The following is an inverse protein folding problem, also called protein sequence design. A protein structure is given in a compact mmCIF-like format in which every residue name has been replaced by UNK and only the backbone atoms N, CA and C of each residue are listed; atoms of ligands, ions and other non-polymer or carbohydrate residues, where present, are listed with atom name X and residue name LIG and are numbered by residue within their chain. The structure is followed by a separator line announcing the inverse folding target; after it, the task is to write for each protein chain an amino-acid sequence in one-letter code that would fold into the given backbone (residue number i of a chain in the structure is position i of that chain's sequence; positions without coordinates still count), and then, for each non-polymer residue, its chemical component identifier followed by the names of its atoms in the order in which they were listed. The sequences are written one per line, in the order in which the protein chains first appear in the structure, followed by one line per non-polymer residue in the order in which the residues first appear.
data_IF_851538366251
#
_entry.id   IF_851538366251
#
_cell.length_a   1.000
_cell.length_b   1.000
_cell.length_c   1.000
_cell.angle_alpha   90.00
_cell.angle_beta   90.00
_cell.angle_gamma   90.00
#
_symmetry.space_group_name_H-M   'P 1'
#
loop_
_entity.id
_entity.type
_entity.pdbx_description
1 polymer ?
#
# COMPACT_ATOMS: atom_id res chain seq x y z
N UNK A 1 -5.44 20.27 -18.59
CA UNK A 1 -3.95 21.71 -19.00
C UNK A 1 -4.54 23.32 -18.98
N UNK A 2 -6.09 23.19 -19.55
CA UNK A 2 -6.47 24.36 -19.68
C UNK A 2 -6.57 25.96 -18.35
N UNK A 3 -6.75 24.57 -17.20
CA UNK A 3 -6.97 25.66 -15.81
C UNK A 3 -5.18 25.77 -15.11
N UNK A 4 -4.36 24.77 -15.82
CA UNK A 4 -2.83 24.59 -15.20
C UNK A 4 -1.86 24.40 -15.97
N UNK A 5 -1.59 25.23 -17.30
CA UNK A 5 -0.61 25.33 -17.79
C UNK A 5 0.85 25.03 -17.81
N UNK A 6 1.02 25.41 -16.27
CA UNK A 6 2.48 25.50 -16.23
C UNK A 6 2.59 24.35 -15.42
N UNK A 7 2.35 23.28 -15.35
CA UNK A 7 2.41 21.71 -15.03
C UNK A 7 2.87 20.91 -16.54
N UNK A 8 2.50 21.77 -17.61
CA UNK A 8 2.32 21.00 -19.05
C UNK A 8 4.25 20.73 -19.29
N UNK A 9 3.95 19.08 -19.57
CA UNK A 9 5.52 18.46 -20.02
C UNK A 9 6.24 18.37 -18.84
N UNK A 10 5.92 18.29 -17.59
CA UNK A 10 6.52 18.35 -15.98
C UNK A 10 6.10 16.78 -16.06
N UNK A 11 7.68 16.03 -15.62
CA UNK A 11 7.79 14.17 -15.27
C UNK A 11 6.48 14.29 -14.37
N UNK A 12 5.71 13.35 -14.39
CA UNK A 12 4.49 12.86 -13.90
C UNK A 12 4.62 11.73 -13.02
N UNK A 13 4.51 11.80 -11.38
CA UNK A 13 4.41 10.64 -10.58
C UNK A 13 3.15 10.41 -10.27
N UNK A 14 3.22 8.98 -9.87
CA UNK A 14 1.57 8.56 -8.91
C UNK A 14 2.12 7.44 -7.79
N UNK A 15 1.85 8.82 -6.33
CA UNK A 15 2.32 8.17 -5.59
C UNK A 15 0.57 7.58 -4.62
N UNK A 16 0.33 6.59 -3.88
CA UNK A 16 -0.18 6.80 -2.99
C UNK A 16 0.09 5.57 -1.27
N UNK A 17 -0.55 4.81 -0.85
CA UNK A 17 -0.50 4.10 -0.10
C UNK A 17 -2.00 3.31 0.73
N UNK A 18 -1.72 2.41 1.44
CA UNK A 18 -2.94 1.50 1.85
C UNK A 18 -3.69 0.52 0.95
N UNK A 19 -4.59 0.90 0.46
CA UNK A 19 -6.15 0.63 -1.12
C UNK A 19 -5.71 1.11 -2.22
N UNK A 20 -4.50 2.24 -2.21
CA UNK A 20 -3.89 3.33 -2.92
C UNK A 20 -2.88 2.24 -4.01
N UNK A 21 -2.53 0.60 -3.50
CA UNK A 21 -2.09 -0.15 -3.90
C UNK A 21 -3.01 -1.00 -5.45
N UNK A 22 -4.45 -0.67 -4.93
CA UNK A 22 -5.26 -0.83 -5.95
C UNK A 22 -5.01 0.59 -7.06
N UNK A 23 -5.76 1.54 -6.59
CA UNK A 23 -5.54 3.11 -7.22
C UNK A 23 -4.72 2.69 -7.99
N UNK A 24 -3.25 3.34 -7.71
CA UNK A 24 -1.84 3.55 -8.20
C UNK A 24 -1.53 2.97 -9.52
N UNK A 25 -1.70 1.54 -9.60
CA UNK A 25 -1.55 0.29 -10.68
C UNK A 25 -2.86 1.46 -11.63
N UNK A 26 -3.42 0.82 -11.35
CA UNK A 26 -4.71 1.56 -12.41
C UNK A 26 -4.85 2.46 -12.83
N UNK A 27 -4.72 3.91 -12.20
CA UNK A 27 -4.04 5.02 -12.82
C UNK A 27 -2.76 5.19 -13.14
N UNK A 28 -2.36 4.60 -13.15
CA UNK A 28 -0.35 4.30 -13.79
C UNK A 28 -0.99 3.70 -15.60
N UNK A 29 -1.60 2.63 -15.58
CA UNK A 29 -1.61 1.55 -16.40
C UNK A 29 -2.68 2.40 -17.24
N UNK A 30 -3.88 3.07 -16.76
CA UNK A 30 -4.39 3.66 -17.75
C UNK A 30 -3.83 4.90 -18.57
N UNK A 31 -3.02 5.78 -17.44
CA UNK A 31 -2.53 7.08 -18.41
C UNK A 31 -1.37 6.63 -19.11
N UNK A 32 -0.64 5.14 -19.00
CA UNK A 32 0.41 4.71 -19.91
C UNK A 32 -0.05 3.98 -21.22
N UNK A 33 -1.65 3.68 -21.48
CA UNK A 33 -2.02 3.45 -22.36
C UNK A 33 -2.90 3.86 -23.01
N UNK A 34 -3.36 5.33 -22.35
CA UNK A 34 -3.61 6.57 -23.45
C UNK A 34 -2.40 7.06 -23.90
N UNK A 35 -1.21 7.08 -23.53
CA UNK A 35 -0.24 7.81 -24.17
C UNK A 35 0.41 6.86 -25.10
N UNK A 36 0.31 5.39 -25.13
CA UNK A 36 0.70 4.58 -26.16
C UNK A 36 -0.45 4.68 -27.53
N UNK A 37 -1.27 5.11 -26.69
CA UNK A 37 -2.41 5.17 -28.29
C UNK A 37 -2.62 6.10 -28.84
N UNK A 38 -1.34 7.16 -28.24
CA UNK A 38 -1.71 8.62 -28.50
C UNK A 38 -2.66 9.21 -28.39
N UNK A 39 -4.32 8.93 -27.43
CA UNK A 39 -5.47 9.51 -27.20
C UNK A 39 -5.31 10.58 -25.90
N UNK A 40 -6.07 11.89 -26.63
CA UNK A 40 -6.30 12.52 -25.83
C UNK A 40 -4.90 13.40 -24.93
N UNK A 41 -4.67 13.94 -23.85
CA UNK A 41 -3.39 14.63 -23.33
C UNK A 41 -2.67 13.79 -22.90
N UNK A 42 -1.47 13.95 -23.64
CA UNK A 42 -0.15 12.61 -23.15
C UNK A 42 0.02 14.15 -22.09
N UNK A 43 0.55 12.45 -21.30
CA UNK A 43 1.25 13.13 -19.80
C UNK A 43 2.44 12.38 -19.16
N UNK A 44 3.42 12.74 -19.32
CA UNK A 44 4.75 12.33 -19.22
C UNK A 44 4.79 11.16 -17.56
N UNK A 45 4.23 10.15 -17.64
CA UNK A 45 4.27 9.56 -16.69
C UNK A 45 6.03 8.78 -16.35
N UNK A 46 7.01 9.15 -15.31
CA UNK A 46 7.67 8.35 -15.36
C UNK A 46 7.97 7.59 -13.97
N UNK A 47 7.00 7.13 -13.51
CA UNK A 47 6.80 6.51 -12.22
C UNK A 47 5.88 6.51 -11.48
N UNK A 48 5.96 5.74 -10.55
CA UNK A 48 4.31 5.62 -9.34
C UNK A 48 5.20 4.93 -8.44
N UNK A 49 4.98 5.34 -7.02
CA UNK A 49 5.28 4.33 -5.90
C UNK A 49 3.97 4.25 -5.18
N UNK A 50 4.42 2.97 -4.23
CA UNK A 50 3.17 2.95 -3.74
C UNK A 50 3.55 2.37 -1.66
N UNK A 51 3.11 2.89 -1.14
CA UNK A 51 3.17 2.67 0.49
C UNK A 51 2.48 1.82 1.27
N UNK A 52 2.82 0.40 1.63
CA UNK A 52 2.22 -0.67 2.17
C UNK A 52 0.92 -0.32 1.91
N UNK A 53 0.81 -0.98 0.48
CA UNK A 53 -0.03 -1.65 -0.54
C UNK A 53 -0.72 -2.44 -0.25
N UNK A 54 -2.12 -2.51 -0.38
CA UNK A 54 -2.92 -4.16 -0.92
C UNK A 54 -3.09 -4.40 -2.61
N UNK A 55 -2.23 -4.89 -3.27
CA UNK A 55 -1.76 -4.67 -4.51
C UNK A 55 -1.96 -6.31 -4.96
N UNK A 56 -1.69 -7.15 -4.87
CA UNK A 56 -1.60 -8.60 -4.98
C UNK A 56 -2.30 -9.32 -3.75
N UNK A 57 -3.34 -9.78 -3.85
CA UNK A 57 -3.90 -9.97 -2.34
C UNK A 57 -4.06 -11.52 -2.60
N UNK A 58 -3.39 -12.50 -3.81
CA UNK A 58 -2.93 -13.60 -3.38
C UNK A 58 -1.88 -14.21 -2.75
N UNK A 59 -0.78 -13.22 -3.05
CA UNK A 59 0.38 -13.66 -2.36
C UNK A 59 0.22 -12.95 -1.17
N UNK A 60 -0.05 -11.55 -0.79
CA UNK A 60 -0.21 -10.70 0.17
C UNK A 60 -0.92 -11.79 1.85
N UNK A 61 -2.15 -12.54 1.53
CA UNK A 61 -2.38 -12.78 2.57
C UNK A 61 -2.13 -14.22 2.39
N UNK A 62 -0.88 -15.05 1.26
CA UNK A 62 0.01 -16.30 2.10
C UNK A 62 0.88 -15.51 2.96
N UNK A 63 1.28 -14.46 3.08
CA UNK A 63 2.53 -14.26 3.79
C UNK A 63 1.95 -13.25 4.88
N UNK A 64 0.53 -13.34 5.34
CA UNK A 64 -0.18 -12.69 6.25
C UNK A 64 0.67 -12.59 7.76
N UNK A 65 0.74 -14.32 8.15
CA UNK A 65 0.73 -14.50 9.27
C UNK A 65 2.43 -14.45 9.54
N UNK A 66 3.32 -14.27 8.84
CA UNK A 66 4.60 -14.10 8.87
C UNK A 66 4.99 -13.29 9.65
N UNK A 67 4.13 -12.12 9.80
CA UNK A 67 4.18 -11.22 10.88
C UNK A 67 3.71 -11.66 12.21
N UNK A 68 3.62 -12.65 12.25
CA UNK A 68 4.17 -13.60 14.29
C UNK A 68 5.37 -13.44 14.64
N UNK A 69 6.53 -13.31 13.24
CA UNK A 69 7.44 -13.32 13.17
C UNK A 69 8.25 -12.12 13.16
N UNK A 70 7.55 -11.08 14.18
CA UNK A 70 8.31 -9.71 13.71
C UNK A 70 9.87 -9.35 14.67
N UNK A 71 10.40 -8.30 13.97
CA UNK A 71 11.20 -7.80 14.70
C UNK A 71 11.41 -6.62 16.36
N UNK A 72 9.92 -6.76 16.13
CA UNK A 72 10.16 -6.20 17.43
C UNK A 72 9.72 -7.12 18.45
N UNK A 73 9.62 -8.53 18.65
CA UNK A 73 9.69 -9.62 19.88
C UNK A 73 8.32 -9.45 20.24
N UNK A 74 7.68 -9.19 19.57
CA UNK A 74 6.12 -8.65 20.45
C UNK A 74 5.17 -10.08 19.89
N UNK A 75 4.61 -11.13 21.06
CA UNK A 75 3.32 -12.56 20.64
C UNK A 75 2.26 -11.55 20.18
N UNK A 76 1.73 -11.78 18.59
CA UNK A 76 0.79 -11.33 18.84
C UNK A 76 -0.39 -12.35 18.48
N UNK A 77 0.23 -13.79 18.54
CA UNK A 77 -0.60 -14.84 18.53
C UNK A 77 -0.13 -16.25 19.29
N UNK A 78 -0.38 -16.93 19.85
CA UNK A 78 0.33 -18.21 20.35
C UNK A 78 0.75 -19.03 19.09
N UNK A 79 1.97 -19.35 18.81
CA UNK A 79 2.16 -20.83 18.15
C UNK A 79 1.04 -21.65 17.33
N UNK A 80 0.11 -22.45 18.29
CA UNK A 80 -0.64 -23.57 18.23
C UNK A 80 -1.87 -22.31 17.31
N UNK A 81 -2.01 -21.02 17.27
CA UNK A 81 -3.03 -20.70 16.93
C UNK A 81 -2.19 -19.70 15.16
N UNK A 82 -1.12 -19.55 15.60
CA UNK A 82 -0.22 -19.94 14.08
C UNK A 82 -0.17 -20.97 12.77
N UNK A 83 -0.55 -22.12 13.72
CA UNK A 83 -0.52 -23.33 13.10
C UNK A 83 -2.13 -23.38 12.77
N UNK A 84 -3.28 -22.53 13.17
CA UNK A 84 -4.44 -22.80 12.55
C UNK A 84 -4.45 -22.19 11.80
N UNK A 85 -3.94 -20.55 11.70
CA UNK A 85 -3.76 -19.54 10.53
C UNK A 85 -3.22 -20.09 9.36
N UNK A 86 -2.14 -20.47 9.34
CA UNK A 86 -1.43 -21.52 8.32
C UNK A 86 -2.57 -22.10 8.12
N UNK A 87 -2.74 -23.13 8.38
CA UNK A 87 -3.74 -24.56 7.73
C UNK A 87 -5.12 -23.85 6.87
N UNK A 88 -5.63 -22.47 7.09
CA UNK A 88 -6.51 -21.81 6.40
C UNK A 88 -5.97 -20.90 5.23
N UNK A 89 -4.86 -20.97 4.98
CA UNK A 89 -4.02 -19.87 3.34
C UNK A 89 -4.80 -20.72 2.42
N UNK A 90 -4.26 -22.25 2.04
CA UNK A 90 -4.62 -22.32 0.81
C UNK A 90 -6.07 -22.02 1.09
N UNK A 91 -6.92 -22.14 1.47
CA UNK A 91 -8.51 -22.28 1.10
C UNK A 91 -8.62 -20.43 1.16
N UNK A 92 -8.29 -19.58 1.49
CA UNK A 92 -8.02 -18.12 1.28
C UNK A 92 -7.30 -17.80 -0.13
N UNK A 93 -6.02 -18.97 -0.14
CA UNK A 93 -5.71 -18.29 -1.98
C UNK A 93 -7.13 -18.97 -2.36
N UNK A 94 -7.64 -19.63 -2.51
CA UNK A 94 -8.57 -20.82 -3.45
C UNK A 94 -9.79 -19.68 -3.97
N UNK A 95 -9.92 -18.94 -2.71
CA UNK A 95 -11.30 -17.67 -2.41
C UNK A 95 -10.71 -16.79 -3.54
N UNK A 96 -9.25 -16.21 -3.24
CA UNK A 96 -8.86 -15.14 -4.12
C UNK A 96 -8.83 -15.37 -5.32
N UNK A 97 -8.45 -16.36 -5.89
CA UNK A 97 -8.05 -17.11 -7.37
C UNK A 97 -9.83 -17.20 -7.76
N UNK A 98 -10.48 -17.80 -6.55
CA UNK A 98 -12.42 -17.64 -7.59
C UNK A 98 -12.30 -16.50 -7.63
N UNK A 99 -12.43 -15.69 -7.24
CA UNK A 99 -12.90 -14.01 -6.79
C UNK A 99 -11.98 -13.47 -8.30
N UNK A 100 -10.86 -14.31 -8.66
CA UNK A 100 -10.73 -12.85 -10.12
C UNK A 100 -11.51 -13.65 -11.41
N UNK A 101 -12.26 -14.21 -11.55
CA UNK A 101 -13.05 -14.76 -12.34
C UNK A 101 -14.42 -14.74 -11.90
N UNK A 102 -15.04 -14.56 -10.74
CA UNK A 102 -16.14 -14.64 -10.51
C UNK A 102 -16.31 -13.32 -8.80
N UNK A 103 -16.95 -12.22 -9.35
CA UNK A 103 -17.37 -11.16 -8.77
C UNK A 103 -18.20 -11.60 -7.47
N UNK A 104 -18.98 -12.28 -7.49
CA UNK A 104 -19.69 -12.98 -6.56
C UNK A 104 -18.94 -13.35 -5.07
N UNK A 105 -17.76 -14.52 -5.13
CA UNK A 105 -16.82 -14.57 -4.34
C UNK A 105 -16.20 -13.92 -3.71
N UNK A 106 -15.51 -12.80 -4.79
CA UNK A 106 -14.90 -11.80 -3.46
C UNK A 106 -15.60 -11.47 -2.37
N UNK A 107 -16.82 -11.35 -1.78
CA UNK A 107 -16.84 -10.35 -0.17
C UNK A 107 -17.10 -11.91 0.30
N UNK A 108 -17.18 -12.90 -0.56
CA UNK A 108 -16.75 -14.12 0.80
C UNK A 108 -15.20 -14.19 0.96
N UNK A 109 -14.12 -13.82 -0.27
CA UNK A 109 -12.76 -13.91 -0.11
C UNK A 109 -12.19 -13.23 1.09
N UNK A 110 -13.03 -11.70 0.92
CA UNK A 110 -12.69 -10.57 1.86
C UNK A 110 -13.01 -11.31 3.18
N UNK A 111 -13.96 -11.39 3.34
CA UNK A 111 -14.08 -12.16 5.29
C UNK A 111 -13.66 -13.22 5.18
N UNK A 112 -13.55 -14.56 4.92
CA UNK A 112 -12.75 -15.53 5.17
C UNK A 112 -11.29 -15.02 5.40
N UNK A 113 -10.78 -14.52 4.14
CA UNK A 113 -9.08 -14.26 4.52
C UNK A 113 -8.68 -13.02 5.38
N UNK A 114 -9.33 -12.30 5.35
CA UNK A 114 -9.29 -11.11 6.75
C UNK A 114 -9.68 -11.31 7.59
N UNK A 115 -10.57 -12.07 7.94
CA UNK A 115 -11.38 -12.19 9.36
C UNK A 115 -10.56 -13.38 10.17
N UNK A 116 -10.21 -14.37 9.26
CA UNK A 116 -8.71 -15.65 9.70
C UNK A 116 -7.27 -15.59 9.40
N UNK A 117 -6.88 -14.90 8.77
CA UNK A 117 -5.55 -14.47 8.76
C UNK A 117 -5.31 -13.12 9.03
N UNK A 118 -5.55 -12.02 9.25
CA UNK A 118 -5.18 -10.80 9.61
C UNK A 118 -5.86 -10.36 10.93
N UNK A 119 -7.55 -10.23 10.96
CA UNK A 119 -7.95 -9.79 12.24
C UNK A 119 -7.58 -10.62 13.54
N UNK A 120 -6.80 -11.78 14.02
CA UNK A 120 -6.12 -12.31 14.69
C UNK A 120 -5.29 -11.81 15.64
N UNK A 121 -4.17 -11.02 14.12
CA UNK A 121 -2.91 -10.72 14.75
C UNK A 121 -2.92 -9.49 15.45
N UNK A 122 -4.27 -8.57 15.71
CA UNK A 122 -4.39 -7.63 16.30
C UNK A 122 -5.20 -7.35 17.27
N UNK A 123 -6.50 -8.38 16.82
CA UNK A 123 -7.69 -8.27 18.22
C UNK A 123 -7.44 -9.29 19.19
N UNK A 124 -5.95 -10.35 19.15
CA UNK A 124 -5.53 -11.15 20.24
C UNK A 124 -5.26 -10.33 21.15
N UNK A 125 -4.40 -9.47 21.03
CA UNK A 125 -3.22 -9.16 22.01
C UNK A 125 -3.74 -7.38 21.98
N UNK A 126 -4.88 -6.93 21.07
CA UNK A 126 -5.26 -5.46 21.63
C UNK A 126 -4.33 -4.22 20.75
N UNK A 127 -3.82 -4.69 19.69
CA UNK A 127 -2.51 -3.74 19.05
C UNK A 127 -3.23 -2.91 17.83
N UNK A 128 -3.06 -2.22 17.56
CA UNK A 128 -3.22 -1.04 16.56
C UNK A 128 -2.56 -1.86 15.18
N UNK A 129 -3.65 -2.26 14.30
CA UNK A 129 -3.51 -3.19 12.92
C UNK A 129 -2.49 -2.48 12.63
N UNK A 130 -2.69 -1.68 12.21
CA UNK A 130 -1.45 -0.22 11.52
C UNK A 130 -0.09 0.26 12.40
N UNK A 131 0.02 -0.43 13.44
CA UNK A 131 1.43 -0.22 14.04
C UNK A 131 1.30 -1.13 15.19
N UNK A 132 1.88 -2.34 15.23
CA UNK A 132 2.45 -3.11 16.39
C UNK A 132 2.59 -2.58 17.66
N UNK A 133 3.69 -1.38 17.41
CA UNK A 133 3.81 -1.39 18.75
C UNK A 133 2.90 -0.14 19.64
N UNK A 134 1.77 0.18 19.55
CA UNK A 134 1.05 0.85 19.78
C UNK A 134 0.26 -0.34 20.19
N UNK A 135 -0.94 0.21 21.39
CA UNK A 135 -1.81 -0.16 21.70
C UNK A 135 -3.20 0.27 20.59
N UNK A 136 -4.15 -0.38 21.02
CA UNK A 136 -5.33 -0.04 19.87
C UNK A 136 -6.59 -0.67 21.09
N UNK A 137 -7.32 -0.39 22.40
CA UNK A 137 -7.81 -0.74 23.38
C UNK A 137 -9.08 -0.41 22.61
N UNK A 138 -10.28 -0.97 22.15
CA UNK A 138 -11.35 -0.62 21.61
C UNK A 138 -11.70 -0.24 20.28
N UNK A 139 -10.85 0.58 19.52
CA UNK A 139 -11.37 1.25 18.72
C UNK A 139 -10.64 0.41 16.99
N UNK A 140 -11.14 -0.30 16.90
CA UNK A 140 -10.80 -1.52 15.86
C UNK A 140 -10.94 -0.73 14.76
N UNK A 141 -9.51 -1.01 13.68
CA UNK A 141 -9.56 -0.17 12.57
C UNK A 141 -9.07 1.10 12.31
N UNK A 142 -9.45 2.12 11.50
CA UNK A 142 -8.77 3.63 11.32
C UNK A 142 -9.01 4.78 12.86
N UNK A 143 -9.73 3.81 13.64
CA UNK A 143 -9.88 4.89 15.02
C UNK A 143 -8.52 4.73 16.04
N UNK A 144 -7.36 3.87 15.48
CA UNK A 144 -6.10 3.52 16.27
C UNK A 144 -5.66 4.97 16.26
N UNK A 145 -5.75 5.53 15.62
CA UNK A 145 -5.28 7.06 16.01
C UNK A 145 -6.58 8.15 15.52
N UNK A 146 -6.01 9.12 16.91
CA UNK A 146 -6.50 10.58 16.91
C UNK A 146 -6.99 11.42 15.91
N UNK A 147 -7.92 11.31 14.92
CA UNK A 147 -7.77 12.10 13.90
C UNK A 147 -8.47 13.45 13.95
N UNK A 148 -9.62 13.67 15.58
CA UNK A 148 -10.31 14.58 15.83
C UNK A 148 -9.77 16.05 15.42
N UNK A 149 -8.47 16.56 15.78
CA UNK A 149 -7.95 17.91 15.39
C UNK A 149 -7.75 17.97 13.77
N UNK A 150 -7.81 17.15 12.68
CA UNK A 150 -7.69 17.51 11.47
C UNK A 150 -9.34 17.67 10.82
N UNK A 151 -9.97 17.03 11.58
CA UNK A 151 -11.59 16.58 11.54
C UNK A 151 -12.19 18.04 11.93
N UNK A 152 -11.72 18.77 13.08
CA UNK A 152 -12.13 19.62 13.56
C UNK A 152 -11.59 20.71 12.59
N UNK A 153 -9.97 20.43 12.37
CA UNK A 153 -9.90 22.06 11.54
C UNK A 153 -10.40 21.84 10.65
N UNK A 154 -10.42 20.91 9.39
CA UNK A 154 -10.97 20.83 8.12
C UNK A 154 -12.92 21.48 7.80
N UNK A 155 -13.54 21.16 8.93
CA UNK A 155 -14.75 21.45 9.41
C UNK A 155 -14.96 22.53 9.70
N UNK A 156 -13.84 23.85 10.42
CA UNK A 156 -14.25 24.75 10.62
C UNK A 156 -15.08 25.88 9.16
N UNK A 157 -15.36 26.76 9.97
CA UNK A 157 -16.09 27.35 8.76
C UNK A 157 -15.29 28.28 7.85
N UNK A 158 -14.22 28.75 8.72
CA UNK A 158 -13.28 29.41 7.88
C UNK A 158 -12.21 28.63 6.92
N UNK A 159 -11.81 27.69 7.42
CA UNK A 159 -11.43 26.86 6.35
C UNK A 159 -12.01 26.43 5.49
N UNK A 160 -13.34 25.69 5.15
CA UNK A 160 -14.29 25.55 4.29
C UNK A 160 -14.93 26.32 3.44
N UNK A 161 -14.80 27.96 3.90
CA UNK A 161 -14.92 28.87 2.74
C UNK A 161 -13.81 29.37 2.23
N UNK A 162 -11.93 28.93 3.57
CA UNK A 162 -11.22 29.21 2.25
C UNK A 162 -10.54 28.74 1.62
N UNK A 163 -11.03 27.21 1.51
CA UNK A 163 -10.92 26.07 0.57
C UNK A 163 -12.29 26.07 -0.60
N UNK A 164 -13.20 26.77 -0.54
CA UNK A 164 -14.23 26.80 -1.13
C UNK A 164 -15.23 26.03 -1.42
N UNK A 165 -15.50 25.76 -0.22
CA UNK A 165 -16.32 23.87 -0.10
C UNK A 165 -17.68 24.72 -0.17
N UNK A 166 -18.49 23.70 -1.39
CA UNK A 166 -19.82 23.62 -1.23
C UNK A 166 -20.67 22.85 -0.28
N UNK A 167 -21.28 23.82 0.94
CA UNK A 167 -21.41 23.05 1.97
C UNK A 167 -22.69 22.47 2.01
N UNK A 168 -23.71 22.98 1.16
CA UNK A 168 -24.95 22.35 0.65
C UNK A 168 -24.24 21.02 0.25
N UNK A 169 -23.53 20.81 -0.65
CA UNK A 169 -23.21 19.08 -1.28
C UNK A 169 -22.24 18.61 0.13
N UNK A 170 -21.68 19.49 0.71
CA UNK A 170 -20.52 18.22 1.64
C UNK A 170 -20.54 19.44 3.05
N UNK A 171 -21.38 18.83 4.01
CA UNK A 171 -21.58 19.12 4.93
C UNK A 171 -20.56 18.96 5.93
N UNK A 172 -19.87 18.33 5.99
CA UNK A 172 -19.01 17.53 6.88
C UNK A 172 -17.65 17.25 5.68
N UNK A 173 -17.07 17.27 6.50
CA UNK A 173 -15.50 16.20 5.65
C UNK A 173 -15.24 15.44 7.26
N UNK A 174 -14.69 14.43 6.83
CA UNK A 174 -14.63 12.75 7.11
C UNK A 174 -13.46 12.61 6.68
N UNK A 175 -12.68 11.53 7.13
CA UNK A 175 -11.48 11.31 7.11
C UNK A 175 -11.48 10.10 5.72
N UNK A 176 -12.79 9.12 6.41
CA UNK A 176 -13.24 7.87 5.46
C UNK A 176 -14.42 8.01 5.58
N UNK A 177 -15.17 7.84 4.24
CA UNK A 177 -16.48 7.05 3.50
C UNK A 177 -16.56 5.83 3.88
N UNK A 178 -17.38 4.79 5.07
CA UNK A 178 -17.25 3.59 5.20
C UNK A 178 -18.52 3.16 4.46
N UNK A 179 -19.73 4.29 3.76
CA UNK A 179 -20.19 3.77 2.20
C UNK A 179 -19.88 3.35 1.13
N UNK A 180 -18.83 4.20 0.86
CA UNK A 180 -17.79 3.82 -0.48
C UNK A 180 -16.95 2.54 -0.06
N UNK A 181 -16.51 2.45 1.49
CA UNK A 181 -15.71 1.62 1.70
C UNK A 181 -16.62 0.32 1.33
N UNK A 182 -17.76 0.08 2.06
CA UNK A 182 -18.28 -0.97 2.08
C UNK A 182 -19.12 -1.35 0.36
N UNK A 183 -19.29 -0.71 -0.52
CA UNK A 183 -19.36 -0.88 -2.41
C UNK A 183 -17.86 -1.16 -2.93
N UNK A 184 -16.91 -0.95 -2.11
CA UNK A 184 -15.50 -1.56 -2.79
C UNK A 184 -15.06 -2.42 -2.15
N UNK A 185 -16.26 -3.72 -1.53
CA UNK A 185 -15.53 -5.10 -0.70
C UNK A 185 -15.14 -5.76 -2.05
N UNK A 186 -15.94 -5.72 -3.34
CA UNK A 186 -15.33 -6.91 -4.78
C UNK A 186 -14.47 -6.26 -5.15
N UNK A 187 -14.14 -5.30 -4.67
CA UNK A 187 -12.65 -5.00 -5.16
C UNK A 187 -11.12 -5.71 -4.73
N UNK A 188 -11.59 -5.53 -3.24
CA UNK A 188 -10.65 -5.97 -2.20
C UNK A 188 -9.91 -6.86 -2.47
N UNK A 189 -10.35 -7.77 -3.15
CA UNK A 189 -9.44 -8.94 -3.30
C UNK A 189 -9.14 -9.07 -4.94
N UNK A 190 -8.95 -8.36 -5.37
CA UNK A 190 -8.82 -7.83 -6.87
C UNK A 190 -6.94 -7.84 -7.09
N UNK A 191 -6.19 -8.66 -8.27
CA UNK A 191 -4.91 -8.06 -8.17
C UNK A 191 -4.36 -7.29 -9.61
N UNK A 192 -3.95 -6.28 -8.77
CA UNK A 192 -3.94 -5.10 -9.82
C UNK A 192 -2.24 -5.19 -9.92
N UNK A 193 -1.47 -6.29 -9.18
CA UNK A 193 -0.39 -6.45 -9.46
C UNK A 193 0.33 -6.59 -11.13
N UNK A 194 -0.83 -7.29 -11.66
CA UNK A 194 -0.64 -8.02 -13.47
C UNK A 194 -0.30 -6.46 -14.06
N UNK A 195 -0.92 -5.36 -13.55
CA UNK A 195 -1.01 -4.13 -14.52
C UNK A 195 0.48 -3.85 -14.37
N UNK A 196 1.28 -4.00 -13.71
CA UNK A 196 2.87 -3.48 -13.52
C UNK A 196 3.92 -3.86 -14.87
N UNK A 197 3.70 -5.60 -15.19
CA UNK A 197 4.58 -5.42 -16.07
C UNK A 197 4.84 -4.87 -17.69
N UNK A 198 4.22 -4.60 -18.41
CA UNK A 198 4.20 -4.02 -19.29
C UNK A 198 4.58 -2.42 -19.17
N UNK A 199 4.81 -1.86 -18.03
CA UNK A 199 4.94 -0.48 -17.88
C UNK A 199 6.44 -0.19 -17.33
N UNK A 200 6.91 -1.78 -16.44
CA UNK A 200 8.20 -1.67 -15.86
C UNK A 200 8.92 -2.26 -17.39
N UNK A 201 8.67 -3.44 -18.02
CA UNK A 201 9.27 -3.69 -19.52
C UNK A 201 9.78 -2.06 -20.41
N UNK A 202 8.68 -1.30 -20.13
CA UNK A 202 9.00 0.26 -20.85
C UNK A 202 9.59 1.31 -20.14
N UNK A 203 10.22 0.85 -19.37
CA UNK A 203 10.92 1.90 -18.59
C UNK A 203 10.32 2.84 -17.32
N UNK A 204 9.09 2.92 -17.00
CA UNK A 204 8.38 3.45 -16.07
C UNK A 204 8.74 2.58 -14.41
N UNK A 205 9.64 3.79 -13.73
CA UNK A 205 10.10 3.11 -12.88
C UNK A 205 8.93 2.97 -11.77
N UNK A 206 8.80 2.30 -10.87
CA UNK A 206 8.06 1.50 -9.44
C UNK A 206 8.84 1.54 -8.01
N UNK A 207 8.20 1.93 -7.34
CA UNK A 207 8.92 1.87 -6.10
C UNK A 207 7.66 1.49 -4.57
N UNK A 208 8.25 0.13 -4.15
CA UNK A 208 7.42 -0.34 -3.05
C UNK A 208 7.89 -0.33 -2.13
N UNK A 209 7.27 0.79 -1.08
CA UNK A 209 8.18 0.62 0.20
C UNK A 209 6.79 0.43 1.32
N UNK A 210 7.24 -0.23 2.54
CA UNK A 210 6.50 -0.84 3.47
C UNK A 210 7.28 -0.70 4.92
N UNK A 211 6.40 -0.08 5.83
CA UNK A 211 6.88 0.11 7.31
C UNK A 211 6.94 -1.33 7.63
N UNK A 212 7.94 -1.67 8.32
CA UNK A 212 8.04 -2.84 9.43
C UNK A 212 7.27 -3.22 9.86
N UNK A 213 6.29 -2.11 10.87
CA UNK A 213 5.50 -2.30 12.07
C UNK A 213 4.10 -2.56 11.67
N UNK A 214 3.58 -2.29 10.48
CA UNK A 214 2.23 -2.84 10.04
C UNK A 214 1.96 -3.76 9.56
N UNK A 215 0.84 -4.27 10.34
CA UNK A 215 0.20 -5.47 9.91
C UNK A 215 -1.04 -5.61 8.79
N UNK A 216 -1.51 -4.66 8.37
CA UNK A 216 -2.68 -4.87 7.55
C UNK A 216 -2.29 -4.96 6.63
N UNK A 217 -1.02 -4.46 6.03
CA UNK A 217 -0.26 -4.77 4.60
C UNK A 217 1.28 -4.59 4.78
N UNK A 218 1.61 -6.06 5.07
CA UNK A 218 2.64 -6.25 6.25
C UNK A 218 4.16 -6.13 4.97
N UNK A 219 5.32 -5.63 5.84
CA UNK A 219 6.28 -5.79 4.22
C UNK A 219 6.47 -6.93 3.72
N UNK A 220 6.66 -7.87 4.48
CA UNK A 220 6.79 -9.35 4.25
C UNK A 220 5.70 -9.87 2.61
N UNK A 221 4.29 -9.49 3.27
CA UNK A 221 3.56 -9.82 2.11
C UNK A 221 3.79 -8.59 0.50
N UNK A 222 3.99 -7.62 0.81
CA UNK A 222 5.12 -6.60 -0.16
C UNK A 222 5.85 -7.24 -0.55
N UNK A 223 6.92 -7.22 0.11
CA UNK A 223 8.15 -8.15 -0.73
C UNK A 223 8.06 -9.13 -1.27
N UNK A 224 7.23 -10.34 -0.93
CA UNK A 224 7.17 -11.43 -1.38
C UNK A 224 6.39 -10.88 -3.45
N UNK A 225 4.88 -10.66 -2.99
CA UNK A 225 4.75 -10.24 -4.35
C UNK A 225 5.60 -9.47 -5.30
N UNK A 226 6.28 -8.50 -5.21
CA UNK A 226 7.44 -7.51 -5.85
C UNK A 226 8.72 -8.75 -6.13
N UNK A 227 8.91 -9.65 -5.75
CA UNK A 227 9.51 -10.83 -6.29
C UNK A 227 8.87 -11.62 -6.71
N UNK A 228 8.16 -12.09 -6.94
CA UNK A 228 6.86 -13.34 -7.35
C UNK A 228 6.31 -12.59 -8.69
N UNK A 229 6.73 -11.27 -9.01
CA UNK A 229 5.96 -10.39 -10.35
C UNK A 229 6.21 -10.95 -11.45
N UNK A 230 5.74 -11.14 -12.65
CA UNK A 230 6.73 -11.48 -13.64
C UNK A 230 6.37 -10.41 -14.77
N UNK A 231 7.98 -10.27 -14.81
CA UNK A 231 7.89 -9.00 -16.17
C UNK A 231 9.56 -9.25 -16.21
N UNK A 232 10.28 -8.97 -17.32
CA UNK A 232 11.54 -8.99 -18.14
C UNK A 232 13.08 -9.18 -17.49
N UNK A 233 12.76 -8.47 -16.24
CA UNK A 233 14.05 -8.32 -15.31
C UNK A 233 13.70 -8.80 -13.84
N UNK A 234 12.57 -9.89 -13.86
CA UNK A 234 12.32 -10.51 -12.77
C UNK A 234 13.19 -11.61 -12.32
N UNK A 235 13.86 -12.32 -12.91
CA UNK A 235 14.71 -13.09 -12.65
C UNK A 235 16.38 -12.50 -11.99
N UNK A 236 16.51 -11.37 -12.14
CA UNK A 236 17.99 -10.03 -12.01
C UNK A 236 17.51 -9.85 -10.57
N UNK A 237 16.26 -9.04 -11.03
CA UNK A 237 15.70 -8.71 -9.16
C UNK A 237 15.18 -9.62 -7.93
N UNK A 238 15.26 -10.67 -8.45
CA UNK A 238 15.07 -11.79 -7.81
C UNK A 238 16.36 -12.25 -7.10
N UNK A 239 16.91 -12.26 -7.66
CA UNK A 239 18.42 -12.71 -7.57
C UNK A 239 19.61 -11.44 -7.05
N UNK A 240 18.96 -10.53 -7.06
CA UNK A 240 19.12 -9.09 -6.20
C UNK A 240 19.76 -8.88 -4.85
N UNK A 241 20.36 -8.72 -3.85
CA UNK A 241 21.02 -8.89 -2.47
C UNK A 241 20.18 -7.50 -1.92
N UNK A 242 20.12 -7.80 -1.07
CA UNK A 242 19.04 -6.89 0.00
C UNK A 242 20.86 -5.84 0.23
N UNK A 243 20.05 -5.13 -0.01
CA UNK A 243 21.39 -3.26 0.32
C UNK A 243 20.78 -2.79 1.63
N UNK A 244 21.60 -2.43 2.79
CA UNK A 244 21.41 -1.54 3.92
C UNK A 244 20.90 0.05 2.83
N UNK A 245 19.86 0.43 3.29
CA UNK A 245 19.30 1.61 2.90
C UNK A 245 19.89 2.82 3.99
N UNK A 246 20.46 3.52 3.80
CA UNK A 246 21.32 4.51 4.71
C UNK A 246 20.95 6.23 4.71
N UNK A 247 20.60 6.66 5.57
CA UNK A 247 20.04 8.02 5.62
C UNK A 247 20.94 8.18 6.90
N UNK A 248 21.29 9.76 6.53
CA UNK A 248 22.63 10.41 7.52
C UNK A 248 23.27 9.44 8.42
N UNK A 249 23.78 8.28 7.33
CA UNK A 249 24.97 7.47 8.37
C UNK A 249 24.07 6.42 9.05
N UNK A 250 22.93 6.49 9.04
CA UNK A 250 22.06 5.24 10.12
C UNK A 250 21.06 4.39 9.16
N UNK A 251 21.22 3.27 9.34
CA UNK A 251 20.51 2.44 8.37
C UNK A 251 19.43 2.66 8.99
N UNK A 252 18.25 2.67 7.88
CA UNK A 252 16.67 3.14 8.03
C UNK A 252 15.52 1.97 7.11
N UNK A 253 16.49 0.76 6.16
CA UNK A 253 15.86 0.05 5.97
C UNK A 253 16.79 -1.11 5.26
N UNK A 254 16.07 -1.77 4.46
CA UNK A 254 16.86 -2.36 3.07
C UNK A 254 15.67 -2.55 2.13
N UNK A 255 17.00 -2.21 0.90
CA UNK A 255 16.09 -1.76 -0.42
C UNK A 255 16.83 -3.38 -1.29
N UNK A 256 15.62 -3.65 -2.18
CA UNK A 256 16.29 -4.96 -2.92
C UNK A 256 15.59 -4.03 -3.98
N UNK A 257 16.56 -3.49 -5.18
CA UNK A 257 16.58 -3.21 -6.62
C UNK A 257 17.32 -3.54 -7.68
N UNK A 258 16.28 -3.72 -9.12
CA UNK A 258 16.81 -3.98 -10.02
C UNK A 258 16.19 -3.57 -11.47
N UNK A 259 17.03 -2.40 -12.33
CA UNK A 259 16.32 -1.38 -13.09
C UNK A 259 15.37 -1.09 -12.84
N UNK A 260 13.72 -1.22 -13.53
CA UNK A 260 12.75 -0.03 -12.98
C UNK A 260 11.89 -0.52 -11.80
N UNK A 261 12.33 -1.58 -11.05
CA UNK A 261 11.84 -1.86 -9.85
C UNK A 261 12.69 -1.67 -8.51
N UNK A 262 12.63 -1.37 -7.31
CA UNK A 262 12.43 -1.24 -6.03
C UNK A 262 11.62 -1.69 -5.16
N UNK A 263 11.60 -2.50 -4.18
CA UNK A 263 11.22 -2.32 -2.93
C UNK A 263 12.43 -1.89 -1.64
N UNK A 264 11.26 -0.96 -0.85
CA UNK A 264 11.97 -0.95 0.69
C UNK A 264 11.18 -1.06 1.39
N UNK A 265 11.81 -1.89 2.70
CA UNK A 265 11.43 -2.03 4.06
C UNK A 265 11.83 -0.75 4.60
N UNK A 266 10.83 -0.25 4.97
CA UNK A 266 11.49 1.21 5.99
C UNK A 266 11.38 0.79 7.61
N UNK A 267 12.27 0.64 8.18
CA UNK A 267 12.43 0.38 9.60
C UNK A 267 11.73 1.77 10.65
N UNK A 268 11.01 0.88 11.52
CA UNK A 268 10.59 1.60 12.90
C UNK A 268 9.35 2.66 12.48
N UNK A 269 8.88 2.15 11.15
CA UNK A 269 7.50 2.50 10.56
C UNK A 269 6.43 2.02 10.80
N UNK A 270 5.34 1.89 10.92
CA UNK A 270 3.91 1.40 10.44
C UNK A 270 3.23 1.68 8.81
N UNK A 271 2.01 1.75 9.19
CA UNK A 271 1.33 1.81 7.69
C UNK A 271 1.77 3.25 7.28
N UNK A 272 1.72 4.22 8.01
CA UNK A 272 1.44 5.29 7.43
C UNK A 272 3.47 6.10 7.80
N UNK A 273 3.91 5.00 6.52
CA UNK A 273 5.54 5.46 6.78
C UNK A 273 6.18 7.02 7.28
N UNK A 274 5.29 7.94 6.38
CA UNK A 274 5.54 9.58 6.42
C UNK A 274 5.15 10.27 7.44
N UNK A 275 4.42 9.76 8.27
CA UNK A 275 3.96 10.04 9.63
C UNK A 275 4.76 9.44 10.99
N UNK A 276 5.47 8.15 10.96
CA UNK A 276 6.76 7.75 11.83
C UNK A 276 8.20 7.91 11.18
N UNK A 277 8.25 8.21 9.89
CA UNK A 277 9.42 8.47 9.55
C UNK A 277 9.46 9.40 8.38
N UNK A 278 9.41 10.95 9.22
CA UNK A 278 9.17 12.07 7.93
C UNK A 278 10.65 11.92 7.18
N UNK A 279 11.69 12.11 7.74
CA UNK A 279 12.92 12.57 7.57
C UNK A 279 12.87 11.69 6.33
N UNK A 280 13.59 10.20 6.73
CA UNK A 280 13.14 9.15 5.92
C UNK A 280 11.98 9.06 4.52
N UNK A 281 11.09 9.07 5.11
CA UNK A 281 9.96 9.12 3.48
C UNK A 281 10.63 10.51 2.73
N UNK A 282 10.71 11.49 3.31
CA UNK A 282 11.41 12.56 2.12
C UNK A 282 12.26 12.33 1.42
N UNK A 283 13.65 11.78 2.39
CA UNK A 283 14.52 11.98 1.63
C UNK A 283 14.78 10.06 0.33
N UNK A 284 13.55 9.43 0.71
CA UNK A 284 12.96 8.22 -0.55
C UNK A 284 12.51 8.59 -1.85
N UNK A 285 11.66 9.70 -1.53
CA UNK A 285 10.55 9.91 -2.49
C UNK A 285 11.64 11.06 -3.17
N UNK A 286 13.16 11.89 -2.48
CA UNK A 286 13.88 12.68 -3.18
C UNK A 286 14.55 11.98 -4.37
N UNK A 287 15.08 10.85 -3.27
CA UNK A 287 15.72 9.99 -4.42
C UNK A 287 15.39 9.31 -5.30
N UNK A 288 14.21 8.79 -5.24
CA UNK A 288 13.06 8.33 -6.03
C UNK A 288 12.89 9.88 -7.35
N UNK A 289 12.45 10.56 -7.38
CA UNK A 289 12.02 11.58 -8.13
C UNK A 289 13.19 12.01 -8.95
N UNK A 290 14.79 12.05 -8.23
CA UNK A 290 16.25 11.89 -9.00
C UNK A 290 16.76 11.32 -10.05
N UNK A 291 15.80 9.97 -10.06
CA UNK A 291 16.13 8.60 -10.31
C UNK A 291 17.88 8.38 -9.90
N UNK A 292 18.15 8.74 -8.62
CA UNK A 292 18.95 8.20 -7.67
C UNK A 292 18.81 6.85 -7.02
N UNK A 293 19.81 6.21 -5.91
CA UNK A 293 19.41 4.80 -5.68
C UNK A 293 19.03 5.34 -4.34
N UNK A 294 18.29 4.09 -4.03
CA UNK A 294 17.77 4.03 -2.47
C UNK A 294 18.65 3.58 -1.35
#
# INVERSE_FOLDING_TARGET
MHKNPSFQGRDFYIFGESYAGHFVPAAAHYVYTQNKLAKGLRIPLQGFAIGNGLTDPLIQYAHATDMVDNAYNLTLVSDKQKEEMNALVPECIRLVQACQHDAAVCDDALAFCHGNLVTPLFTTTARNPYDIRQDCPGQQGVGCYDFSYIEAFLNSPGTMAKLGVNTVRVPQWKECNFDINRRFSRDWMKVYSQLLPPMLDDGIRVLIYAGDADLMVNWQGNEAWTVALPWSGQAQYRNATHKPTLFQGKQVGYSRSYANMAFLRVFNAGHMVPMDQPEVALAMVDSFLRNEDL
#
